data_IF_006507922242
#
_entry.id   IF_006507922242
#
_cell.length_a   1.000
_cell.length_b   1.000
_cell.length_c   1.000
_cell.angle_alpha   90.00
_cell.angle_beta   90.00
_cell.angle_gamma   90.00
#
_symmetry.space_group_name_H-M   'P 1'
#
loop_
_entity.id
_entity.type
_entity.pdbx_description
1 polymer ?
#
# COMPACT_ATOMS: atom_id res chain seq x y z
N UNK A 1 -0.11 -35.55 25.38
CA UNK A 1 -0.73 -35.95 24.15
C UNK A 1 -1.27 -34.54 23.33
N UNK A 2 -0.28 -34.38 22.29
CA UNK A 2 -0.87 -33.25 21.57
C UNK A 2 -2.51 -33.00 21.20
N UNK A 3 -3.50 -32.06 21.67
CA UNK A 3 -4.72 -31.73 20.76
C UNK A 3 -4.94 -32.07 19.69
N UNK A 4 -5.95 -32.86 19.37
CA UNK A 4 -6.62 -33.07 18.01
C UNK A 4 -7.05 -32.07 17.51
N UNK A 5 -7.15 -31.78 16.75
CA UNK A 5 -7.61 -30.24 15.44
C UNK A 5 -9.01 -30.06 15.64
N UNK A 6 -9.57 -30.66 16.16
CA UNK A 6 -11.25 -30.69 16.24
C UNK A 6 -10.88 -30.22 18.05
N UNK A 7 -10.51 -30.64 19.13
CA UNK A 7 -10.19 -29.75 20.48
C UNK A 7 -9.81 -28.29 20.23
N UNK A 8 -8.74 -28.07 19.20
CA UNK A 8 -8.20 -26.96 19.64
C UNK A 8 -9.33 -25.84 18.48
N UNK A 9 -10.00 -26.27 17.80
CA UNK A 9 -11.30 -25.42 17.26
C UNK A 9 -12.41 -25.35 18.12
N UNK A 10 -12.35 -25.95 19.56
CA UNK A 10 -13.73 -25.94 19.93
C UNK A 10 -13.34 -25.29 20.89
N UNK A 11 -11.94 -25.17 21.73
CA UNK A 11 -10.79 -24.16 22.74
C UNK A 11 -11.19 -22.83 21.84
N UNK A 12 -10.52 -22.76 20.43
CA UNK A 12 -10.40 -21.61 20.04
C UNK A 12 -11.97 -20.93 20.34
N UNK A 13 -13.25 -21.61 19.76
CA UNK A 13 -14.53 -21.13 19.54
C UNK A 13 -14.98 -20.66 21.06
N UNK A 14 -14.25 -20.92 22.18
CA UNK A 14 -14.77 -20.65 23.23
C UNK A 14 -14.48 -19.37 23.93
N UNK A 15 -13.04 -19.54 23.46
CA UNK A 15 -12.44 -18.60 23.65
C UNK A 15 -12.30 -16.88 23.42
N UNK A 16 -12.95 -17.38 21.91
CA UNK A 16 -13.34 -16.05 21.06
C UNK A 16 -15.37 -15.92 21.50
N UNK A 17 -16.01 -16.37 22.02
CA UNK A 17 -17.17 -16.06 22.86
C UNK A 17 -16.69 -15.85 24.14
N UNK A 18 -15.90 -15.96 24.98
CA UNK A 18 -15.25 -15.48 26.33
C UNK A 18 -15.11 -14.39 25.97
N UNK A 19 -14.46 -13.77 24.40
CA UNK A 19 -13.76 -12.23 24.60
C UNK A 19 -14.89 -11.73 24.11
N UNK A 20 -16.12 -12.26 23.93
CA UNK A 20 -17.18 -11.65 22.86
C UNK A 20 -17.89 -11.37 24.59
N UNK A 21 -17.98 -11.71 25.63
CA UNK A 21 -18.75 -11.75 26.44
C UNK A 21 -17.85 -10.74 27.24
N UNK A 22 -16.66 -10.12 27.29
CA UNK A 22 -15.92 -9.68 27.96
C UNK A 22 -15.99 -7.80 27.39
N UNK A 23 -16.15 -7.94 26.13
CA UNK A 23 -16.55 -6.67 25.59
C UNK A 23 -18.33 -6.71 24.52
N UNK A 24 -18.64 -6.05 25.76
CA UNK A 24 -20.35 -6.36 26.04
C UNK A 24 -20.69 -4.72 25.39
N UNK A 25 -20.37 -4.78 23.49
CA UNK A 25 -20.91 -3.50 23.26
C UNK A 25 -22.22 -2.94 23.61
N UNK A 26 -22.43 -2.00 24.25
CA UNK A 26 -24.36 -1.78 24.63
C UNK A 26 -24.85 -1.58 22.83
N UNK A 27 -26.06 -1.86 22.75
CA UNK A 27 -26.27 -1.56 21.08
C UNK A 27 -26.93 -0.01 20.96
N UNK A 28 -27.23 0.33 21.98
CA UNK A 28 -26.97 2.14 22.04
C UNK A 28 -25.93 2.91 21.79
N UNK A 29 -24.93 2.87 21.73
CA UNK A 29 -23.42 2.99 21.64
C UNK A 29 -23.29 2.95 20.31
N UNK A 30 -24.02 1.85 19.40
CA UNK A 30 -23.67 1.67 18.03
C UNK A 30 -23.50 2.85 16.48
N UNK A 31 -25.03 3.66 17.10
CA UNK A 31 -25.34 5.11 16.01
C UNK A 31 -23.98 5.85 16.70
N UNK A 32 -23.80 5.84 17.97
CA UNK A 32 -22.58 6.44 18.37
C UNK A 32 -21.52 6.37 17.32
N UNK A 33 -20.97 4.94 17.51
CA UNK A 33 -19.97 4.42 17.54
C UNK A 33 -19.86 4.52 15.14
N UNK A 34 -20.67 4.13 14.93
CA UNK A 34 -20.92 4.39 13.33
C UNK A 34 -21.05 5.74 12.78
N UNK A 35 -21.43 7.14 13.43
CA UNK A 35 -21.27 8.18 12.95
C UNK A 35 -20.22 8.59 13.70
N UNK A 36 -18.78 8.16 14.78
CA UNK A 36 -17.66 8.27 14.87
C UNK A 36 -16.61 8.11 13.44
N UNK A 37 -16.93 6.94 13.30
CA UNK A 37 -16.75 6.07 11.71
C UNK A 37 -16.79 6.63 10.48
N UNK A 38 -17.92 7.46 10.71
CA UNK A 38 -18.42 8.34 9.18
C UNK A 38 -17.51 9.50 9.67
N UNK A 39 -17.82 10.19 10.36
CA UNK A 39 -16.58 11.78 10.51
C UNK A 39 -15.11 11.64 10.12
N UNK A 40 -14.69 10.59 11.26
CA UNK A 40 -13.20 10.37 10.85
C UNK A 40 -13.14 9.92 9.53
N UNK A 41 -13.88 8.95 8.86
CA UNK A 41 -13.84 8.69 7.30
C UNK A 41 -13.56 10.19 6.19
N UNK A 42 -14.90 10.92 6.54
CA UNK A 42 -15.00 12.16 6.16
C UNK A 42 -13.83 12.92 5.78
N UNK A 43 -13.26 13.12 7.54
CA UNK A 43 -11.83 13.97 7.71
C UNK A 43 -11.36 13.31 6.71
N UNK A 44 -10.51 11.78 7.19
CA UNK A 44 -9.54 11.25 6.03
C UNK A 44 -9.82 10.94 4.51
N UNK A 45 -10.73 11.01 4.09
CA UNK A 45 -10.93 10.51 2.73
C UNK A 45 -10.21 11.41 2.04
N UNK A 46 -9.13 11.34 0.92
CA UNK A 46 -9.10 11.94 0.22
C UNK A 46 -9.68 12.48 -0.97
N UNK A 47 -9.55 13.96 -1.14
CA UNK A 47 -10.33 14.95 -2.04
C UNK A 47 -9.30 14.71 -4.05
N UNK A 48 -10.36 15.07 -4.29
CA UNK A 48 -10.09 14.86 -5.76
C UNK A 48 -8.85 15.63 -6.39
N UNK A 49 -8.29 16.38 -5.79
CA UNK A 49 -7.18 17.27 -6.22
C UNK A 49 -5.54 16.35 -5.42
N UNK A 50 -6.12 15.33 -4.40
CA UNK A 50 -5.07 14.62 -4.06
C UNK A 50 -4.81 13.53 -5.06
N UNK A 51 -6.10 13.01 -5.62
CA UNK A 51 -5.73 12.06 -6.66
C UNK A 51 -4.79 12.83 -8.21
N UNK A 52 -5.22 13.16 -8.38
CA UNK A 52 -4.23 14.26 -9.29
C UNK A 52 -2.60 14.53 -9.00
N UNK A 53 -2.67 15.06 -7.54
CA UNK A 53 -1.14 15.54 -7.50
C UNK A 53 -0.34 13.70 -7.61
N UNK A 54 -1.05 12.76 -6.95
CA UNK A 54 -0.43 11.44 -7.03
C UNK A 54 -0.37 10.78 -8.48
N UNK A 55 -1.33 11.49 -9.48
CA UNK A 55 -1.36 10.67 -10.96
C UNK A 55 -0.12 11.06 -11.57
N UNK A 56 -0.26 12.72 -11.40
CA UNK A 56 0.90 13.37 -11.90
C UNK A 56 2.07 13.36 -11.44
N UNK A 57 2.58 12.72 -10.36
CA UNK A 57 3.81 12.29 -9.64
C UNK A 57 4.20 10.85 -10.44
N UNK A 58 3.40 10.07 -10.32
CA UNK A 58 3.34 8.61 -11.13
C UNK A 58 4.12 9.20 -12.58
N UNK A 59 3.07 10.22 -13.37
CA UNK A 59 3.59 10.26 -14.54
C UNK A 59 5.18 11.26 -14.69
N UNK A 60 5.61 11.39 -13.45
CA UNK A 60 7.01 12.40 -13.60
C UNK A 60 7.86 11.63 -13.42
N UNK A 61 7.40 10.26 -12.44
CA UNK A 61 8.30 9.07 -12.07
C UNK A 61 8.38 8.31 -13.31
N UNK A 62 7.97 8.01 -14.54
CA UNK A 62 7.81 7.44 -15.50
C UNK A 62 8.15 8.47 -16.42
N UNK A 63 8.20 9.82 -16.69
CA UNK A 63 9.19 10.57 -17.69
C UNK A 63 10.74 10.17 -16.96
N UNK A 64 11.17 10.07 -15.90
CA UNK A 64 12.12 10.14 -15.24
C UNK A 64 12.87 8.72 -15.38
N UNK A 65 11.95 7.46 -15.42
CA UNK A 65 12.56 6.19 -15.46
C UNK A 65 12.50 6.12 -16.99
N UNK A 66 12.31 6.82 -18.11
CA UNK A 66 12.19 7.00 -19.48
C UNK A 66 13.89 7.77 -19.77
N UNK A 67 13.80 8.82 -18.78
CA UNK A 67 15.12 9.38 -19.36
C UNK A 67 16.31 8.22 -18.59
N UNK A 68 16.20 7.57 -17.73
CA UNK A 68 17.62 6.59 -17.13
C UNK A 68 17.47 5.84 -18.00
N UNK A 69 17.04 5.24 -18.88
CA UNK A 69 17.04 3.60 -19.25
C UNK A 69 16.85 3.87 -21.12
N UNK A 70 16.14 5.16 -21.36
CA UNK A 70 16.25 5.67 -22.85
C UNK A 70 14.47 5.72 -22.94
N UNK A 71 14.32 6.15 -24.71
CA UNK A 71 12.79 5.58 -24.91
C UNK A 71 12.48 4.35 -25.79
N UNK A 72 13.78 3.36 -25.64
CA UNK A 72 12.99 2.44 -26.26
C UNK A 72 11.67 1.53 -25.34
N UNK A 73 11.59 0.75 -26.11
CA UNK A 73 10.41 -0.25 -25.64
C UNK A 73 10.56 -0.79 -24.39
N UNK A 74 11.48 -0.86 -23.74
CA UNK A 74 12.18 -2.16 -22.75
C UNK A 74 12.79 -0.96 -21.33
N UNK A 75 12.17 0.22 -21.41
CA UNK A 75 12.47 1.29 -20.67
C UNK A 75 11.31 0.88 -18.93
N UNK A 76 11.71 0.45 -17.98
CA UNK A 76 10.36 0.52 -16.83
C UNK A 76 9.26 1.17 -16.31
N UNK A 77 8.51 0.98 -16.17
CA UNK A 77 7.19 1.77 -16.04
C UNK A 77 6.69 1.96 -14.48
N UNK A 78 6.97 2.73 -14.08
CA UNK A 78 6.40 2.98 -13.02
C UNK A 78 4.84 3.03 -12.39
N UNK A 79 4.59 2.61 -11.72
CA UNK A 79 2.99 2.05 -11.49
C UNK A 79 2.87 2.36 -9.74
N UNK A 80 1.38 3.13 -9.38
CA UNK A 80 1.23 3.23 -8.15
C UNK A 80 0.31 2.15 -7.63
N UNK A 81 1.03 1.75 -5.85
CA UNK A 81 0.76 0.48 -5.55
C UNK A 81 0.15 0.92 -3.94
N UNK A 82 -0.55 -0.06 -3.31
CA UNK A 82 -0.78 0.07 -1.84
C UNK A 82 -1.51 0.40 -1.81
N UNK A 83 -2.32 2.11 -0.58
CA UNK A 83 -2.82 2.47 -0.26
C UNK A 83 -4.03 3.35 -1.69
N UNK A 84 -3.06 3.80 -2.55
CA UNK A 84 -3.17 4.33 -3.25
C UNK A 84 -4.45 3.74 -4.48
N UNK A 85 -3.92 2.29 -4.87
CA UNK A 85 -4.83 1.66 -5.80
C UNK A 85 -5.73 1.40 -5.28
N UNK A 86 -6.08 1.04 -3.91
CA UNK A 86 -6.95 0.06 -2.97
C UNK A 86 -8.14 1.37 -2.56
N UNK A 87 -7.96 2.93 -3.30
CA UNK A 87 -9.27 3.81 -2.79
C UNK A 87 -8.68 4.28 -1.27
N UNK A 88 -8.13 3.72 -0.77
CA UNK A 88 -7.91 3.73 0.90
C UNK A 88 -6.84 4.81 1.83
N UNK A 89 -6.52 5.26 0.92
CA UNK A 89 -5.38 6.26 1.45
C UNK A 89 -5.96 7.43 2.13
N UNK A 90 -4.82 8.24 2.88
CA UNK A 90 -5.24 9.88 3.37
C UNK A 90 -4.18 10.71 2.57
N UNK A 91 -4.47 11.66 3.27
CA UNK A 91 -3.53 12.94 2.51
C UNK A 91 -2.10 12.64 3.02
N UNK A 92 -1.83 11.95 4.36
CA UNK A 92 -0.82 12.25 4.92
C UNK A 92 -0.13 10.81 4.85
N UNK A 93 -1.09 9.68 4.20
CA UNK A 93 -0.29 8.82 3.67
C UNK A 93 0.99 8.58 2.63
N UNK A 94 1.89 7.99 2.78
CA UNK A 94 3.00 7.39 1.67
C UNK A 94 2.13 7.55 0.23
N UNK A 95 3.13 7.50 -1.33
CA UNK A 95 2.64 6.63 -2.28
C UNK A 95 3.55 5.55 -2.50
N UNK A 96 3.19 4.38 -2.33
CA UNK A 96 3.67 3.15 -2.41
C UNK A 96 3.58 3.26 -4.43
N UNK A 97 4.92 2.84 -4.92
CA UNK A 97 5.15 2.43 -6.14
C UNK A 97 5.76 1.65 -6.61
N UNK A 98 5.76 0.59 -7.52
CA UNK A 98 6.18 -0.30 -8.21
C UNK A 98 6.77 0.11 -9.50
N UNK A 99 8.40 -0.67 -9.58
CA UNK A 99 8.79 -0.02 -10.87
C UNK A 99 8.59 -1.56 -11.73
N UNK A 100 8.36 -2.06 -12.71
CA UNK A 100 7.88 -3.00 -13.62
C UNK A 100 8.84 -2.87 -14.97
N UNK A 101 9.07 -3.49 -15.03
CA UNK A 101 10.50 -4.02 -16.35
C UNK A 101 9.08 -5.40 -17.11
N UNK A 102 9.79 -5.38 -18.58
CA UNK A 102 8.57 -6.16 -19.30
C UNK A 102 8.91 -7.42 -18.95
N UNK A 103 7.52 -8.14 -19.72
CA UNK A 103 7.85 -9.78 -19.04
C UNK A 103 8.42 -10.35 -19.72
N UNK A 104 9.59 -9.89 -20.74
CA UNK A 104 10.73 -10.73 -21.55
C UNK A 104 11.85 -10.80 -20.10
N UNK A 105 12.48 -10.45 -19.28
CA UNK A 105 13.03 -10.16 -17.96
C UNK A 105 12.50 -11.36 -16.86
N UNK A 106 11.39 -11.72 -16.99
CA UNK A 106 10.94 -13.11 -15.97
C UNK A 106 11.57 -12.11 -14.25
N UNK A 107 11.76 -13.13 -12.84
CA UNK A 107 12.29 -12.66 -12.26
C UNK A 107 13.76 -11.51 -12.28
N UNK A 108 13.05 -10.56 -11.97
CA UNK A 108 14.55 -9.69 -11.37
C UNK A 108 15.41 -10.15 -10.65
N UNK A 109 16.79 -10.17 -10.90
CA UNK A 109 17.38 -10.59 -9.70
C UNK A 109 17.91 -9.72 -9.08
N UNK A 110 18.16 -10.30 -7.61
CA UNK A 110 18.40 -9.00 -6.46
C UNK A 110 19.58 -7.49 -6.87
N UNK A 111 20.43 -8.40 -7.41
CA UNK A 111 21.27 -7.31 -7.80
C UNK A 111 20.85 -6.15 -9.07
N UNK A 112 19.81 -6.79 -10.14
CA UNK A 112 19.00 -5.66 -10.72
C UNK A 112 18.30 -4.73 -9.94
N UNK A 113 17.18 -5.18 -9.40
CA UNK A 113 16.99 -4.57 -8.37
C UNK A 113 17.57 -3.07 -7.24
N UNK A 114 19.16 -3.85 -7.09
CA UNK A 114 19.58 -2.97 -6.23
C UNK A 114 20.30 -1.92 -7.25
N UNK A 115 20.72 -2.35 -8.35
CA UNK A 115 21.18 -1.75 -9.54
C UNK A 115 20.17 -0.28 -9.67
N UNK A 116 18.66 -1.09 -10.11
CA UNK A 116 17.54 0.10 -10.29
C UNK A 116 17.28 0.88 -9.43
N UNK A 117 17.43 0.45 -8.15
CA UNK A 117 17.15 1.48 -7.20
C UNK A 117 18.35 2.58 -6.59
N UNK A 118 19.50 2.23 -7.01
CA UNK A 118 21.10 3.36 -6.97
C UNK A 118 20.22 3.91 -8.16
N UNK A 119 20.12 3.89 -9.48
CA UNK A 119 19.96 4.68 -11.16
C UNK A 119 18.72 5.53 -10.43
N UNK A 120 17.48 5.65 -9.71
CA UNK A 120 16.96 6.01 -9.12
C UNK A 120 17.60 7.10 -8.47
N UNK A 121 18.19 6.51 -7.02
CA UNK A 121 18.67 7.30 -6.05
C UNK A 121 19.65 8.38 -6.55
N UNK A 122 20.74 8.32 -7.57
CA UNK A 122 21.50 9.25 -7.99
C UNK A 122 20.73 10.37 -8.74
N UNK A 123 19.77 10.15 -8.99
CA UNK A 123 18.68 10.77 -10.05
C UNK A 123 18.02 12.11 -9.52
N UNK A 124 17.85 11.32 -8.25
CA UNK A 124 16.57 12.01 -7.07
C UNK A 124 17.68 12.93 -5.88
N UNK A 125 18.84 12.41 -5.55
CA UNK A 125 19.44 13.06 -4.90
C UNK A 125 21.31 13.15 -5.86
N UNK A 126 21.47 13.89 -6.53
CA UNK A 126 22.74 14.17 -7.03
C UNK A 126 23.67 14.48 -5.80
N UNK A 127 24.54 13.51 -5.85
CA UNK A 127 25.91 13.60 -4.81
C UNK A 127 26.50 15.08 -5.46
N UNK A 128 26.31 16.38 -4.85
CA UNK A 128 26.85 17.32 -4.95
C UNK A 128 28.43 17.24 -4.70
N UNK A 129 28.93 17.43 -5.97
CA UNK A 129 31.06 17.04 -5.98
C UNK A 129 31.37 18.33 -5.04
#
# INVERSE_FOLDING_TARGET
MALGRTDLLNEAKKLELQGLEKYKIDPACMPKLDKLLHDVFAIRRPKPIDYHNRRDLIRIFNAISKELYGNFGNSPVVEGYGSFVMDLFSVRSDLDLSVNFNNSVGNLSRDMKIKTLRKFAKKFFPTSK
#
